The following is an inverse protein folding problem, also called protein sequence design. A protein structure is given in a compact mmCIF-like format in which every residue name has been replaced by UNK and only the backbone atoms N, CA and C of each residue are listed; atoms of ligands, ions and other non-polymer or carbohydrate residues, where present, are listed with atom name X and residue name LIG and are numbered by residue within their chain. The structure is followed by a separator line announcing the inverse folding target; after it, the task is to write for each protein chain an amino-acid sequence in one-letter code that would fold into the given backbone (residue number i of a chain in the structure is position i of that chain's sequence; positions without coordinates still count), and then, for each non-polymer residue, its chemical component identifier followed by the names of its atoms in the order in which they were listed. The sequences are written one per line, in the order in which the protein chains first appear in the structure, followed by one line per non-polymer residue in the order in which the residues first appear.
data_IF_207563587985
#
_entry.id   IF_207563587985
#
_cell.length_a   1.000
_cell.length_b   1.000
_cell.length_c   1.000
_cell.angle_alpha   90.00
_cell.angle_beta   90.00
_cell.angle_gamma   90.00
#
_symmetry.space_group_name_H-M   'P 1'
#
loop_
_entity.id
_entity.type
_entity.pdbx_description
1 polymer ?
#
# COMPACT_ATOMS: atom_id res chain seq x y z
N UNK A 1 -0.01 7.04 10.39
CA UNK A 1 -0.95 5.48 10.38
C UNK A 1 -1.32 5.28 8.96
N UNK A 2 -1.80 3.70 8.76
CA UNK A 2 -1.99 3.65 7.57
C UNK A 2 -3.76 3.33 7.52
N UNK A 3 -3.71 4.63 6.71
CA UNK A 3 -5.67 4.83 6.09
C UNK A 3 -6.36 4.32 5.37
N UNK A 4 -5.39 3.65 4.23
CA UNK A 4 -6.35 2.52 3.21
C UNK A 4 -4.80 2.09 2.57
N UNK A 5 -5.64 0.77 1.85
CA UNK A 5 -4.42 0.47 0.72
C UNK A 5 -5.20 -0.15 -0.44
N UNK A 6 -4.63 -0.35 -1.59
CA UNK A 6 -4.89 -0.87 -2.91
C UNK A 6 -4.02 -1.57 -3.53
N UNK A 7 -3.82 -2.67 -3.93
CA UNK A 7 -3.08 -3.14 -4.96
C UNK A 7 -3.35 -3.92 -6.06
N UNK A 8 -2.38 -3.40 -7.11
CA UNK A 8 -2.71 -3.85 -8.51
C UNK A 8 -1.63 -5.09 -8.84
N UNK A 9 -2.14 -6.27 -9.11
CA UNK A 9 -1.92 -7.73 -9.07
C UNK A 9 -1.00 -7.80 -10.29
N UNK A 10 -1.55 -7.06 -11.21
CA UNK A 10 -0.82 -7.10 -12.79
C UNK A 10 0.25 -6.50 -12.56
N UNK A 11 0.65 -5.31 -11.92
CA UNK A 11 2.45 -4.95 -11.80
C UNK A 11 2.90 -5.25 -10.50
N UNK A 12 2.33 -6.10 -9.72
CA UNK A 12 2.37 -6.10 -8.58
C UNK A 12 2.86 -4.82 -7.39
N UNK A 13 2.19 -3.82 -7.46
CA UNK A 13 2.12 -2.69 -6.95
C UNK A 13 1.44 -2.94 -5.48
N UNK A 14 2.00 -2.51 -4.75
CA UNK A 14 1.08 -2.22 -3.12
C UNK A 14 0.73 -0.67 -3.01
N UNK A 15 0.14 -0.08 -3.40
CA UNK A 15 -0.37 1.32 -2.62
C UNK A 15 -0.91 1.65 -0.75
N UNK A 16 0.11 2.34 -0.21
CA UNK A 16 -0.55 2.36 1.08
C UNK A 16 -0.54 4.23 0.84
N UNK A 17 -1.66 4.50 1.84
CA UNK A 17 -2.32 5.74 1.98
C UNK A 17 -2.13 5.75 3.08
N UNK A 18 -1.16 6.50 3.86
CA UNK A 18 -1.13 7.11 5.63
C UNK A 18 -1.63 8.47 5.59
N UNK A 19 -2.17 8.57 6.96
CA UNK A 19 -2.64 9.72 7.73
C UNK A 19 -1.60 10.81 7.30
N UNK A 20 -1.71 12.12 7.49
CA UNK A 20 -2.84 12.75 6.81
C UNK A 20 -3.58 12.60 5.49
N UNK A 21 -2.70 11.68 4.70
CA UNK A 21 -2.92 11.70 3.16
C UNK A 21 -1.40 11.46 2.06
N UNK A 22 -0.73 11.28 2.62
CA UNK A 22 0.12 10.69 1.77
C UNK A 22 -0.01 9.30 1.78
N UNK A 23 0.59 8.83 -0.40
CA UNK A 23 0.47 7.84 -1.14
C UNK A 23 1.55 7.21 -1.15
N UNK A 24 2.25 6.31 -0.72
CA UNK A 24 3.19 5.53 -1.14
C UNK A 24 2.89 4.51 -2.28
N UNK A 25 3.58 4.48 -3.38
CA UNK A 25 3.31 3.01 -4.13
C UNK A 25 4.57 2.26 -4.02
N UNK A 26 4.78 1.04 -3.81
CA UNK A 26 5.49 -0.05 -3.38
C UNK A 26 5.95 -0.89 -4.51
N UNK A 27 6.86 -1.37 -5.15
CA UNK A 27 6.85 -2.03 -6.19
C UNK A 27 7.41 -3.42 -6.02
N UNK A 28 7.22 -4.57 -6.79
CA UNK A 28 7.60 -5.74 -6.70
C UNK A 28 6.88 -6.68 -5.49
N UNK A 29 6.04 -6.30 -5.20
CA UNK A 29 4.90 -6.71 -3.73
C UNK A 29 4.34 -7.97 -4.48
N UNK A 30 4.71 -9.05 -4.17
CA UNK A 30 3.96 -10.69 -4.30
C UNK A 30 2.58 -10.45 -3.69
N UNK A 31 1.44 -11.10 -4.74
CA UNK A 31 0.35 -11.34 -4.03
C UNK A 31 0.22 -12.03 -2.28
N UNK A 32 1.20 -13.07 -2.17
CA UNK A 32 1.63 -13.47 -0.39
C UNK A 32 1.44 -12.31 0.21
N UNK A 33 2.00 -11.74 -0.25
CA UNK A 33 2.37 -10.32 0.76
C UNK A 33 0.83 -9.43 1.06
N UNK A 34 0.49 -9.25 -0.01
CA UNK A 34 -0.55 -7.92 0.03
C UNK A 34 -2.02 -9.52 1.15
N UNK A 35 -1.75 -10.38 0.80
CA UNK A 35 -2.51 -11.42 1.34
C UNK A 35 -2.50 -11.28 2.76
N UNK A 36 -1.20 -11.52 3.12
CA UNK A 36 -0.71 -11.15 4.52
C UNK A 36 -1.29 -10.25 5.12
N UNK A 37 -0.78 -8.58 4.74
CA UNK A 37 -1.11 -7.60 4.97
C UNK A 37 -2.70 -7.16 5.36
N UNK A 38 -3.62 -8.31 4.51
CA UNK A 38 -4.95 -8.01 4.46
C UNK A 38 -5.40 -8.54 5.89
N UNK A 39 -4.57 -9.79 6.03
CA UNK A 39 -5.41 -10.77 7.18
C UNK A 39 -4.27 -10.17 8.91
N UNK A 40 -3.39 -9.37 8.57
CA UNK A 40 -2.76 -8.83 10.03
C UNK A 40 -4.01 -8.44 10.76
N UNK A 41 -3.55 -8.41 11.95
CA UNK A 41 -4.02 -7.94 13.27
C UNK A 41 -3.92 -6.54 13.11
N UNK A 42 -3.02 -6.05 12.80
CA UNK A 42 -2.50 -4.80 13.11
C UNK A 42 -1.46 -4.66 11.42
N UNK A 43 -1.92 -3.74 10.45
CA UNK A 43 -2.22 -3.43 9.23
C UNK A 43 -0.84 -2.42 9.32
N UNK A 44 -0.97 -1.70 10.31
CA UNK A 44 0.00 -0.38 10.01
C UNK A 44 1.04 -1.31 10.83
N UNK A 45 1.49 -1.87 11.37
CA UNK A 45 2.74 -3.00 12.00
C UNK A 45 3.03 -3.84 11.12
N UNK A 46 2.60 -4.59 10.47
CA UNK A 46 2.69 -5.32 9.28
C UNK A 46 3.26 -4.67 8.07
N UNK A 47 3.10 -3.96 8.06
CA UNK A 47 3.74 -2.91 6.97
C UNK A 47 4.75 -2.20 7.06
N UNK A 48 5.05 -1.84 8.38
CA UNK A 48 6.12 -1.62 8.67
C UNK A 48 7.26 -2.43 8.69
N UNK A 49 6.84 -3.67 9.24
CA UNK A 49 8.28 -4.34 9.82
C UNK A 49 8.36 -5.23 8.51
N UNK A 50 7.33 -5.31 7.54
CA UNK A 50 7.23 -6.22 6.10
C UNK A 50 7.36 -5.52 4.81
N UNK A 51 7.06 -4.41 4.63
CA UNK A 51 7.32 -3.41 3.19
C UNK A 51 7.51 -2.48 3.23
N UNK A 52 7.42 -1.78 4.00
CA UNK A 52 8.63 -0.26 4.27
C UNK A 52 9.86 -0.30 3.92
N UNK A 53 10.71 -0.99 4.23
CA UNK A 53 11.94 -1.53 4.41
C UNK A 53 12.36 -2.62 3.54
N UNK A 54 11.55 -3.34 3.32
CA UNK A 54 11.79 -4.77 1.73
C UNK A 54 11.38 -4.18 0.41
N UNK A 55 10.92 -3.29 -0.12
CA UNK A 55 10.38 -2.64 -1.30
C UNK A 55 10.89 -1.63 -2.10
N UNK A 56 11.24 -1.49 -3.12
CA UNK A 56 11.47 -0.09 -3.73
C UNK A 56 9.99 0.57 -3.52
N UNK A 57 9.77 1.80 -3.00
CA UNK A 57 8.61 2.75 -3.05
C UNK A 57 9.00 4.17 -3.77
N UNK A 58 8.01 4.33 -4.29
CA UNK A 58 8.05 5.73 -4.70
C UNK A 58 6.68 7.00 -4.19
N UNK A 59 6.94 7.94 -3.50
CA UNK A 59 5.76 8.63 -3.05
C UNK A 59 4.92 9.40 -4.57
N UNK A 60 3.67 9.28 -4.37
CA UNK A 60 2.52 9.08 -5.34
C UNK A 60 1.36 10.91 -4.67
N UNK A 61 1.16 11.73 -5.39
CA UNK A 61 0.77 12.86 -5.41
C UNK A 61 -0.93 12.44 -4.92
N UNK A 62 -1.56 13.70 -4.40
CA UNK A 62 -2.65 13.41 -4.14
C UNK A 62 -3.75 13.30 -5.27
N UNK A 63 -3.04 13.86 -6.73
CA UNK A 63 -4.20 14.60 -7.84
C UNK A 63 -3.90 13.23 -8.68
N UNK A 64 -3.23 11.98 -8.31
CA UNK A 64 -3.26 10.32 -8.95
C UNK A 64 -3.02 9.85 -7.95
N UNK A 65 -3.94 10.15 -7.08
CA UNK A 65 -4.26 8.96 -5.57
C UNK A 65 -4.90 7.99 -6.59
N UNK A 66 -3.92 6.35 -6.39
CA UNK A 66 -4.68 5.40 -7.17
C UNK A 66 -5.29 4.39 -6.03
N UNK A 67 -5.61 5.11 -4.61
CA UNK A 67 -6.42 4.32 -3.98
C UNK A 67 -7.72 4.71 -4.31
N UNK A 68 -7.69 6.52 -4.62
CA UNK A 68 -9.32 6.95 -4.20
C UNK A 68 -9.59 6.43 -5.79
N UNK A 69 -8.74 6.73 -7.11
CA UNK A 69 -9.66 5.86 -7.88
C UNK A 69 -9.83 4.96 -8.28
N UNK A 70 -8.69 3.73 -7.24
CA UNK A 70 -9.53 2.41 -7.52
C UNK A 70 -10.85 2.05 -6.30
N UNK A 71 -11.58 3.01 -6.42
CA UNK A 71 -12.83 2.88 -6.13
C UNK A 71 -13.10 2.49 -4.52
N UNK A 72 -11.78 2.76 -3.64
CA UNK A 72 -12.42 3.26 -2.58
C UNK A 72 -13.57 3.79 -2.52
N UNK A 73 -14.47 3.48 -2.00
CA UNK A 73 -15.94 3.70 -2.09
C UNK A 73 -16.55 3.51 -0.66
#
# INVERSE_FOLDING_TARGET
MLGAIAYDADWQQLYLKFRPGDVYCYRGVPPARYQELLAADSKGTYARDNILHSYPYQRVYVADDPVQRAGVR
#
